data_IF_114121185681
#
_entry.id   IF_114121185681
#
_cell.length_a   1.000
_cell.length_b   1.000
_cell.length_c   1.000
_cell.angle_alpha   90.00
_cell.angle_beta   90.00
_cell.angle_gamma   90.00
#
_symmetry.space_group_name_H-M   'P 1'
#
loop_
_entity.id
_entity.type
_entity.pdbx_description
1 polymer ?
#
# COMPACT_ATOMS: atom_id res chain seq x y z
N UNK A 1 -42.60 60.53 -27.46
CA UNK A 1 -41.83 59.68 -26.03
C UNK A 1 -42.57 58.39 -26.39
N UNK A 2 -41.45 57.49 -27.61
CA UNK A 2 -41.14 56.47 -27.59
C UNK A 2 -40.77 55.46 -26.27
N UNK A 3 -41.30 54.38 -25.80
CA UNK A 3 -40.96 53.39 -24.72
C UNK A 3 -39.91 52.51 -25.38
N UNK A 4 -38.50 52.54 -24.80
CA UNK A 4 -38.33 51.10 -25.38
C UNK A 4 -37.72 49.89 -24.36
N UNK A 5 -38.87 49.18 -24.27
CA UNK A 5 -38.22 47.80 -23.76
C UNK A 5 -37.13 47.53 -23.80
N UNK A 6 -36.51 46.98 -23.19
CA UNK A 6 -35.05 46.17 -23.02
C UNK A 6 -35.55 44.79 -22.05
N UNK A 7 -35.62 44.00 -23.29
CA UNK A 7 -35.55 42.12 -23.23
C UNK A 7 -34.58 41.82 -22.73
N UNK A 8 -34.26 41.61 -21.54
CA UNK A 8 -32.95 40.54 -20.95
C UNK A 8 -33.14 39.24 -21.35
N UNK A 9 -32.00 38.69 -22.17
CA UNK A 9 -31.94 38.05 -22.66
C UNK A 9 -31.06 37.23 -21.67
N UNK A 10 -32.22 35.92 -20.61
CA UNK A 10 -30.53 35.36 -19.68
C UNK A 10 -30.30 34.29 -20.27
N UNK A 11 -29.20 34.34 -20.57
CA UNK A 11 -28.19 32.96 -20.93
C UNK A 11 -28.14 32.12 -20.06
N UNK A 12 -28.78 31.06 -19.76
CA UNK A 12 -28.74 29.79 -19.24
C UNK A 12 -27.51 29.33 -19.40
N UNK A 13 -26.39 29.18 -18.95
CA UNK A 13 -24.99 29.31 -18.87
C UNK A 13 -25.73 27.19 -18.55
N UNK A 14 -24.91 26.44 -19.62
CA UNK A 14 -24.89 25.26 -19.14
C UNK A 14 -24.30 25.02 -17.58
N UNK A 15 -24.83 24.13 -16.77
CA UNK A 15 -23.82 23.63 -15.51
C UNK A 15 -22.90 22.49 -16.08
N UNK A 16 -21.56 22.77 -15.73
CA UNK A 16 -20.65 21.98 -16.09
C UNK A 16 -20.70 20.95 -14.89
N UNK A 17 -21.60 19.96 -15.26
CA UNK A 17 -21.67 18.65 -14.29
C UNK A 17 -19.91 17.96 -13.86
N UNK A 18 -19.69 18.50 -13.13
CA UNK A 18 -18.34 18.07 -12.70
C UNK A 18 -18.37 16.31 -12.77
N UNK A 19 -17.53 16.24 -13.73
CA UNK A 19 -17.34 14.38 -13.58
C UNK A 19 -17.18 14.01 -12.46
N UNK A 20 -17.86 13.25 -11.73
CA UNK A 20 -17.47 11.93 -10.58
C UNK A 20 -16.21 11.52 -10.75
N UNK A 21 -15.64 11.48 -9.79
CA UNK A 21 -14.56 11.19 -9.56
C UNK A 21 -14.46 9.42 -9.79
N UNK A 22 -13.66 8.76 -10.86
CA UNK A 22 -13.74 6.72 -11.05
C UNK A 22 -12.98 6.24 -10.01
N UNK A 23 -13.32 5.05 -9.69
CA UNK A 23 -12.26 4.07 -8.66
C UNK A 23 -11.07 4.23 -9.15
N UNK A 24 -10.57 4.07 -10.65
CA UNK A 24 -8.91 4.43 -10.53
C UNK A 24 -8.46 5.67 -10.57
N UNK A 25 -9.28 6.70 -10.68
CA UNK A 25 -8.75 8.25 -10.23
C UNK A 25 -8.20 7.92 -8.75
N UNK A 26 -9.34 7.64 -7.82
CA UNK A 26 -9.09 7.81 -6.34
C UNK A 26 -7.92 6.48 -6.28
N UNK A 27 -7.64 5.20 -6.66
CA UNK A 27 -6.53 4.72 -6.39
C UNK A 27 -5.28 5.30 -6.97
N UNK A 28 -5.42 5.70 -7.96
CA UNK A 28 -4.28 6.67 -8.39
C UNK A 28 -3.88 7.63 -7.53
N UNK A 29 -4.69 8.42 -7.05
CA UNK A 29 -4.43 9.58 -6.33
C UNK A 29 -3.67 9.10 -4.31
N UNK A 30 -4.41 7.54 -3.85
CA UNK A 30 -3.66 7.20 -2.98
C UNK A 30 -2.38 6.95 -3.53
N UNK A 31 -2.14 6.32 -4.61
CA UNK A 31 -1.07 5.89 -4.67
C UNK A 31 0.42 6.65 -5.01
N UNK A 32 0.18 8.36 -5.20
CA UNK A 32 0.92 9.02 -5.52
C UNK A 32 0.94 10.00 -4.14
N UNK A 33 0.67 9.50 -3.33
CA UNK A 33 0.51 10.45 -2.01
C UNK A 33 1.88 10.66 -1.88
N UNK A 34 2.63 11.80 -0.98
CA UNK A 34 3.84 12.03 -0.80
C UNK A 34 4.32 11.07 0.46
N UNK A 35 5.23 9.54 0.43
CA UNK A 35 5.46 9.33 1.39
C UNK A 35 7.34 9.39 2.10
N UNK A 36 7.82 9.93 1.09
CA UNK A 36 9.02 10.30 1.11
C UNK A 36 10.06 9.31 0.49
N UNK A 37 10.72 9.73 0.10
CA UNK A 37 12.45 8.48 -0.59
C UNK A 37 13.16 7.54 0.39
N UNK A 38 13.11 8.06 1.75
CA UNK A 38 13.62 6.86 2.82
C UNK A 38 12.55 6.99 4.02
N UNK A 39 12.39 6.19 4.41
CA UNK A 39 11.52 5.51 6.14
C UNK A 39 12.75 4.90 6.94
N UNK A 40 12.09 4.74 8.30
CA UNK A 40 13.01 4.78 9.19
C UNK A 40 11.13 3.70 10.04
N UNK A 41 11.60 2.43 10.53
CA UNK A 41 10.29 2.44 11.52
C UNK A 41 10.83 1.21 12.40
N UNK A 42 10.35 1.55 13.62
CA UNK A 42 10.08 0.56 14.80
C UNK A 42 8.61 -0.19 14.89
N UNK A 43 8.19 -1.17 15.19
CA UNK A 43 6.97 -1.67 14.82
C UNK A 43 7.02 -2.87 16.39
N UNK A 44 5.82 -2.72 16.83
CA UNK A 44 5.81 -3.69 17.82
C UNK A 44 4.00 -4.52 16.72
N UNK A 45 4.30 -5.62 16.84
CA UNK A 45 3.47 -6.58 16.25
C UNK A 45 2.60 -7.82 17.56
N UNK A 46 1.45 -7.68 17.49
CA UNK A 46 0.87 -8.24 18.02
C UNK A 46 0.02 -9.54 17.69
N UNK A 47 0.23 -10.72 17.65
CA UNK A 47 0.04 -11.71 17.39
C UNK A 47 -1.56 -12.60 18.16
N UNK A 48 -2.58 -12.38 17.65
CA UNK A 48 -3.67 -12.92 18.68
C UNK A 48 -4.43 -14.07 18.35
N UNK A 49 -3.77 -15.45 18.44
CA UNK A 49 -4.76 -16.89 18.24
C UNK A 49 -6.20 -16.72 18.56
N UNK A 50 -6.97 -17.26 17.32
CA UNK A 50 -8.08 -17.73 17.57
C UNK A 50 -8.85 -18.30 19.01
N UNK A 51 -7.53 -18.95 20.25
CA UNK A 51 -8.47 -18.98 21.43
C UNK A 51 -7.47 -17.60 22.04
N UNK A 52 -7.30 -16.75 21.50
CA UNK A 52 -6.89 -15.41 22.61
C UNK A 52 -5.15 -15.87 23.20
N UNK A 53 -4.90 -16.50 22.81
CA UNK A 53 -2.87 -16.26 22.96
C UNK A 53 -2.71 -15.39 22.54
N UNK A 54 -1.81 -14.26 23.18
CA UNK A 54 -0.79 -13.55 22.60
C UNK A 54 0.40 -13.73 21.95
N UNK A 55 0.94 -13.57 21.28
CA UNK A 55 2.58 -12.70 20.99
C UNK A 55 3.32 -11.89 20.56
N UNK A 56 4.00 -11.21 21.22
CA UNK A 56 4.40 -10.03 21.14
C UNK A 56 5.79 -10.80 20.04
N UNK A 57 6.06 -9.35 19.10
CA UNK A 57 7.13 -9.97 17.75
C UNK A 57 7.56 -8.11 17.77
N UNK A 58 8.57 -7.96 18.09
CA UNK A 58 9.26 -6.41 18.01
C UNK A 58 9.95 -6.35 16.60
N UNK A 59 10.09 -5.35 15.70
CA UNK A 59 10.90 -5.48 14.51
C UNK A 59 11.12 -3.67 14.18
N UNK A 60 12.03 -3.53 13.70
CA UNK A 60 12.41 -2.56 12.55
C UNK A 60 12.64 -2.65 10.99
N UNK A 61 12.67 -1.59 10.40
CA UNK A 61 12.82 -1.52 9.23
C UNK A 61 13.83 -0.48 8.75
N UNK A 62 14.36 -0.49 7.23
CA UNK A 62 14.49 0.66 6.82
C UNK A 62 13.87 0.63 5.10
N UNK A 63 13.28 1.51 4.41
CA UNK A 63 12.75 1.39 3.27
C UNK A 63 13.74 2.71 2.09
N UNK A 64 13.73 2.45 0.87
CA UNK A 64 14.30 3.71 0.03
C UNK A 64 13.25 3.44 -1.40
N UNK A 65 12.79 4.28 -2.10
CA UNK A 65 12.79 4.37 -3.24
C UNK A 65 13.68 4.18 -4.37
N UNK A 66 13.92 3.63 -5.58
CA UNK A 66 15.24 3.74 -6.26
C UNK A 66 14.65 3.69 -7.58
N UNK A 67 15.66 3.75 -8.40
CA UNK A 67 15.63 3.79 -10.11
C UNK A 67 15.28 5.35 -10.16
N UNK A 68 15.16 5.33 -11.81
CA UNK A 68 15.30 7.14 -11.94
C UNK A 68 14.12 7.61 -12.11
N UNK A 69 12.98 6.75 -11.40
CA UNK A 69 11.36 7.50 -11.58
C UNK A 69 11.20 7.01 -10.04
N UNK A 70 11.81 6.73 -9.06
CA UNK A 70 11.68 6.72 -8.05
C UNK A 70 10.00 5.58 -7.60
N UNK A 71 10.22 4.49 -8.16
CA UNK A 71 9.14 3.86 -8.44
C UNK A 71 9.70 2.23 -7.72
N UNK A 72 10.74 1.79 -8.30
CA UNK A 72 11.06 0.66 -7.59
C UNK A 72 11.48 1.34 -6.14
N UNK A 73 11.17 0.06 -5.29
CA UNK A 73 11.65 0.56 -3.86
C UNK A 73 12.43 -0.44 -2.79
N UNK A 74 13.32 -0.50 -2.33
CA UNK A 74 13.93 -1.94 -1.43
C UNK A 74 13.66 -1.59 0.03
N UNK A 75 13.59 -2.29 0.83
CA UNK A 75 13.38 -2.68 1.90
C UNK A 75 13.95 -3.93 2.72
N UNK A 76 14.44 -3.46 4.07
CA UNK A 76 15.23 -4.18 4.95
C UNK A 76 14.56 -4.44 6.04
N UNK A 77 13.91 -5.57 6.19
CA UNK A 77 13.79 -5.23 7.48
C UNK A 77 14.20 -6.86 8.51
N UNK A 78 14.23 -6.44 10.09
CA UNK A 78 15.05 -7.02 11.61
C UNK A 78 13.73 -6.99 12.14
N UNK A 79 13.57 -8.71 12.78
CA UNK A 79 13.02 -8.55 14.35
C UNK A 79 14.47 -8.49 15.49
N UNK A 80 13.64 -8.17 16.20
CA UNK A 80 15.29 -7.85 17.02
C UNK A 80 14.33 -8.67 18.88
N UNK A 81 12.82 -8.60 18.76
CA UNK A 81 12.31 -9.72 19.56
C UNK A 81 11.28 -10.54 19.28
N UNK A 82 10.69 -11.27 19.76
CA UNK A 82 11.56 -12.61 21.06
C UNK A 82 12.72 -13.08 20.36
N UNK A 83 13.86 -13.76 21.65
CA UNK A 83 14.96 -14.44 21.08
C UNK A 83 14.99 -15.57 19.92
N UNK A 84 13.96 -16.05 20.36
CA UNK A 84 13.96 -17.09 18.93
C UNK A 84 13.77 -16.49 17.98
N UNK A 85 13.02 -15.50 17.30
CA UNK A 85 13.42 -14.90 15.91
C UNK A 85 14.18 -13.76 15.91
N UNK A 86 14.94 -13.36 16.85
CA UNK A 86 15.74 -12.39 16.96
C UNK A 86 16.93 -12.48 15.70
N UNK A 87 17.11 -11.35 14.91
CA UNK A 87 18.60 -11.29 13.97
C UNK A 87 17.62 -11.96 12.70
N UNK A 88 16.29 -12.35 12.66
CA UNK A 88 15.82 -13.04 11.50
C UNK A 88 15.38 -11.77 10.50
N UNK A 89 15.88 -12.12 9.67
CA UNK A 89 16.40 -10.81 8.64
C UNK A 89 15.20 -11.24 6.99
N UNK A 90 14.42 -9.89 6.73
CA UNK A 90 13.79 -9.77 5.53
C UNK A 90 14.48 -8.70 4.24
N UNK A 91 14.78 -9.15 3.18
CA UNK A 91 14.69 -8.60 2.27
C UNK A 91 14.11 -8.37 0.95
N UNK A 92 13.44 -6.95 0.41
CA UNK A 92 12.40 -7.17 -0.80
C UNK A 92 12.78 -6.12 -1.45
N UNK A 93 13.21 -6.05 -2.69
CA UNK A 93 13.22 -5.15 -3.97
C UNK A 93 11.60 -5.52 -4.79
N UNK A 94 11.60 -4.53 -4.68
CA UNK A 94 9.51 -4.12 -5.08
C UNK A 94 9.98 -3.20 -6.42
N UNK A 95 9.10 -3.94 -7.74
CA UNK A 95 9.82 -3.48 -8.71
C UNK A 95 7.95 -2.80 -9.22
N UNK A 96 7.65 -1.18 -10.04
CA UNK A 96 6.57 -1.26 -10.18
C UNK A 96 6.14 -1.54 -11.27
N UNK A 97 7.16 -2.56 -12.28
CA UNK A 97 7.15 -2.77 -13.68
C UNK A 97 5.76 -3.86 -13.70
N UNK A 98 4.59 -3.47 -14.12
CA UNK A 98 3.43 -4.59 -14.05
C UNK A 98 3.84 -6.09 -14.48
N UNK A 99 3.96 -6.99 -14.22
CA UNK A 99 4.03 -8.55 -14.29
C UNK A 99 5.44 -8.56 -14.27
N UNK A 100 6.34 -8.02 -13.32
CA UNK A 100 7.93 -8.28 -12.65
C UNK A 100 8.12 -8.76 -11.38
N UNK A 101 7.89 -9.71 -11.26
CA UNK A 101 8.19 -10.40 -9.92
C UNK A 101 9.17 -9.40 -9.22
N UNK A 102 8.47 -9.33 -8.04
CA UNK A 102 9.66 -9.35 -6.89
C UNK A 102 10.61 -9.82 -6.19
N UNK A 103 11.45 -9.30 -5.76
CA UNK A 103 12.60 -10.34 -5.15
C UNK A 103 12.26 -10.20 -3.74
N UNK A 104 12.61 -11.53 -3.06
CA UNK A 104 12.44 -11.66 -1.98
C UNK A 104 13.48 -12.40 -1.36
N UNK A 105 13.41 -11.83 0.18
CA UNK A 105 14.47 -12.62 0.83
C UNK A 105 14.85 -13.17 2.29
N UNK A 106 14.36 -14.26 2.94
CA UNK A 106 14.55 -14.65 4.29
C UNK A 106 15.59 -15.02 4.68
N UNK A 107 16.46 -14.55 5.42
CA UNK A 107 17.41 -14.95 6.57
C UNK A 107 17.15 -15.61 7.76
N UNK A 108 17.94 -16.77 8.10
CA UNK A 108 17.32 -17.44 9.00
C UNK A 108 18.34 -17.72 10.00
N UNK A 109 19.01 -17.06 11.22
CA UNK A 109 19.74 -17.18 11.98
C UNK A 109 20.63 -18.35 12.66
N UNK A 110 19.75 -19.04 13.03
CA UNK A 110 19.56 -20.05 13.22
C UNK A 110 19.81 -21.25 12.66
N UNK A 111 19.47 -21.19 11.52
CA UNK A 111 20.28 -21.82 10.55
C UNK A 111 21.76 -21.16 9.62
N UNK A 112 22.03 -19.85 9.93
CA UNK A 112 22.41 -19.40 8.79
C UNK A 112 22.06 -19.53 7.64
N UNK A 113 21.13 -19.96 7.35
CA UNK A 113 20.82 -19.53 5.44
C UNK A 113 19.86 -18.32 5.31
N UNK A 114 20.02 -17.87 3.94
CA UNK A 114 18.90 -17.67 3.45
C UNK A 114 18.12 -18.11 2.44
N UNK A 115 16.65 -17.58 2.26
CA UNK A 115 16.00 -18.40 1.86
C UNK A 115 14.96 -17.54 0.48
N UNK A 116 15.25 -17.17 -0.64
CA UNK A 116 14.73 -17.03 -1.89
C UNK A 116 13.00 -17.05 -1.42
N UNK A 117 12.20 -16.10 -1.59
CA UNK A 117 11.01 -15.75 -1.62
C UNK A 117 10.30 -15.72 -2.54
N UNK A 118 9.95 -16.48 -3.40
CA UNK A 118 9.62 -16.58 -5.15
C UNK A 118 8.72 -17.71 -5.53
N UNK A 119 8.21 -17.02 -6.88
CA UNK A 119 6.97 -17.94 -7.01
C UNK A 119 5.49 -17.53 -6.66
N UNK A 120 4.33 -17.50 -7.48
CA UNK A 120 3.33 -17.38 -6.60
C UNK A 120 2.61 -18.04 -5.39
N UNK A 121 2.70 -19.56 -5.15
CA UNK A 121 2.52 -19.67 -3.85
C UNK A 121 3.56 -19.08 -2.97
N UNK A 122 4.74 -18.94 -3.07
CA UNK A 122 5.52 -18.60 -1.67
C UNK A 122 4.93 -17.10 -1.11
N UNK A 123 4.72 -16.51 -2.51
CA UNK A 123 4.10 -15.18 -2.18
C UNK A 123 2.78 -14.82 -1.02
N UNK A 124 2.10 -16.42 -1.25
CA UNK A 124 1.23 -15.85 -0.55
C UNK A 124 1.22 -17.07 0.80
N UNK A 125 2.53 -17.12 0.82
CA UNK A 125 2.29 -17.87 2.43
C UNK A 125 2.86 -16.79 3.45
N UNK A 126 1.85 -17.13 4.84
CA UNK A 126 2.01 -15.98 6.09
C UNK A 126 3.45 -15.95 6.25
N UNK A 127 3.45 -14.52 6.22
CA UNK A 127 4.85 -13.62 6.90
C UNK A 127 5.31 -14.12 8.04
N UNK A 128 6.21 -15.55 8.60
CA UNK A 128 6.50 -16.08 9.86
C UNK A 128 5.77 -16.24 10.87
N UNK A 129 4.23 -16.41 10.18
CA UNK A 129 3.21 -17.15 11.47
C UNK A 129 2.15 -15.84 11.90
N UNK A 130 2.36 -14.48 11.03
CA UNK A 130 1.20 -13.57 11.01
C UNK A 130 0.20 -13.97 10.09
N UNK A 131 -0.92 -12.94 10.20
CA UNK A 131 -2.09 -12.92 9.16
C UNK A 131 -1.57 -12.21 7.50
N UNK A 132 -0.17 -11.84 8.18
CA UNK A 132 0.71 -10.79 6.87
C UNK A 132 0.40 -12.02 5.56
N UNK A 133 0.49 -12.34 4.25
CA UNK A 133 1.55 -12.85 3.26
C UNK A 133 2.97 -12.24 3.26
N UNK A 134 4.14 -12.81 2.21
CA UNK A 134 4.91 -11.99 1.49
C UNK A 134 4.39 -10.98 0.88
N UNK A 135 3.05 -11.23 -0.11
CA UNK A 135 2.73 -10.11 -0.63
C UNK A 135 2.25 -9.04 -0.20
N UNK A 136 1.69 -8.88 1.37
CA UNK A 136 1.07 -7.43 1.98
C UNK A 136 2.54 -6.86 1.89
N UNK A 137 3.99 -7.29 2.26
CA UNK A 137 4.77 -6.64 2.10
C UNK A 137 5.66 -5.46 0.71
N UNK A 138 4.72 -6.05 0.31
CA UNK A 138 5.00 -5.46 -0.65
C UNK A 138 4.41 -3.83 -1.59
N UNK A 139 4.76 -2.96 -2.61
CA UNK A 139 3.78 -2.17 -3.20
C UNK A 139 3.13 -3.06 -4.58
N UNK A 140 1.85 -2.19 -4.71
CA UNK A 140 1.26 -2.58 -6.06
C UNK A 140 1.27 -1.64 -6.84
N UNK A 141 1.19 -1.92 -8.20
CA UNK A 141 0.71 -0.85 -9.42
C UNK A 141 -0.62 -1.03 -9.46
N UNK A 142 -0.72 0.79 -9.33
CA UNK A 142 -2.41 0.73 -9.49
C UNK A 142 -2.87 0.07 -10.65
N UNK A 143 -2.52 -0.07 -11.91
CA UNK A 143 -2.85 -0.84 -12.94
C UNK A 143 -3.11 -2.28 -13.12
N UNK A 144 -2.31 -3.15 -12.29
CA UNK A 144 -2.13 -4.48 -11.81
C UNK A 144 -4.36 -4.78 -11.16
N UNK A 145 -4.82 -3.87 -10.82
CA UNK A 145 -5.79 -4.26 -10.76
C UNK A 145 -7.06 -3.66 -11.27
N UNK A 146 -8.37 -3.80 -11.43
CA UNK A 146 -9.38 -3.33 -11.69
C UNK A 146 -10.15 -2.30 -10.72
N UNK A 147 -10.42 -1.03 -10.98
CA UNK A 147 -11.29 -0.32 -9.82
C UNK A 147 -12.40 0.35 -10.29
N UNK A 148 -13.47 0.16 -9.34
CA UNK A 148 -14.49 0.15 -9.40
C UNK A 148 -15.05 1.34 -7.97
N UNK A 149 -15.86 2.52 -7.87
CA UNK A 149 -16.25 3.32 -6.90
C UNK A 149 -17.70 2.05 -6.76
N UNK A 150 -17.87 1.96 -5.70
CA UNK A 150 -19.23 1.40 -5.16
C UNK A 150 -20.11 2.61 -4.43
N UNK A 151 -19.06 3.28 -4.15
CA UNK A 151 -20.00 4.18 -3.01
C UNK A 151 -19.41 4.86 -2.42
N UNK A 152 -19.98 6.38 -1.88
CA UNK A 152 -19.21 7.38 -0.72
C UNK A 152 -19.94 7.09 1.02
N UNK A 153 -19.29 7.04 1.92
CA UNK A 153 -19.95 6.35 3.03
C UNK A 153 -19.04 7.24 4.06
N UNK A 154 -19.63 7.82 5.19
CA UNK A 154 -18.65 7.96 6.09
C UNK A 154 -19.00 7.34 7.29
N UNK A 155 -17.25 6.81 7.77
CA UNK A 155 -16.83 5.56 8.71
C UNK A 155 -15.70 6.53 9.48
N UNK A 156 -16.54 6.59 10.90
CA UNK A 156 -15.49 6.83 12.26
C UNK A 156 -15.51 8.79 12.06
N UNK A 157 -16.28 9.18 11.18
CA UNK A 157 -16.74 10.88 10.93
C UNK A 157 -15.76 11.04 9.54
N UNK A 158 -15.20 10.28 9.15
CA UNK A 158 -14.58 10.70 7.87
C UNK A 158 -15.42 10.45 6.94
N UNK A 159 -15.03 11.15 5.91
CA UNK A 159 -15.69 10.48 4.15
C UNK A 159 -14.90 9.61 3.62
N UNK A 160 -15.43 8.36 3.71
CA UNK A 160 -14.53 7.35 2.27
C UNK A 160 -15.20 7.28 1.29
N UNK A 161 -14.35 6.93 0.43
CA UNK A 161 -14.39 6.05 -1.06
C UNK A 161 -14.63 4.51 -0.85
N UNK A 162 -15.66 3.57 -1.43
CA UNK A 162 -15.50 2.14 -1.00
C UNK A 162 -15.76 1.88 -2.84
#
# INVERSE_FOLDING_TARGET
MILFAILSLVLAAPAARGQSLTGREIAQRVHDRPEGDSRYSEMTMRLISKKGKERERRLYSWSMDVGDRHQDSKMLMFFDYPADVRGTGFLAWNYDEIGKDDDRWLYLPAMKKTRRISGSSAKRDYFMGSDFTYDDLGSRNVDEDDHTLLREEERDGHLCWV
#
